data_IF_655584551777
#
_entry.id   IF_655584551777
#
_cell.length_a   1.000
_cell.length_b   1.000
_cell.length_c   1.000
_cell.angle_alpha   90.00
_cell.angle_beta   90.00
_cell.angle_gamma   90.00
#
_symmetry.space_group_name_H-M   'P 1'
#
loop_
_entity.id
_entity.type
_entity.pdbx_description
1 polymer ?
#
# COMPACT_ATOMS: atom_id res chain seq x y z
N UNK A 1 -12.54 8.67 59.02
CA UNK A 1 -12.14 8.65 57.46
C UNK A 1 -10.99 7.72 57.22
N UNK A 2 -11.24 6.48 56.82
CA UNK A 2 -10.20 5.73 56.08
C UNK A 2 -10.52 5.69 54.20
N UNK A 3 -9.73 5.68 53.56
CA UNK A 3 -9.82 5.97 52.45
C UNK A 3 -9.88 4.32 51.82
N UNK A 4 -10.73 4.18 50.76
CA UNK A 4 -10.72 2.95 49.98
C UNK A 4 -9.62 3.74 48.67
N UNK A 5 -8.63 3.02 48.08
CA UNK A 5 -7.80 3.58 47.16
C UNK A 5 -8.23 2.05 46.09
N UNK A 6 -9.38 2.11 45.43
CA UNK A 6 -9.57 1.35 44.22
C UNK A 6 -8.46 1.42 42.95
N UNK A 7 -7.32 0.54 42.55
CA UNK A 7 -6.65 0.20 41.56
C UNK A 7 -7.42 -0.19 40.68
N UNK A 8 -7.75 1.05 39.62
CA UNK A 8 -8.80 0.40 38.14
C UNK A 8 -7.14 0.64 37.64
N UNK A 9 -7.02 -1.03 37.00
CA UNK A 9 -5.83 -1.99 36.02
C UNK A 9 -6.62 -1.34 34.77
N UNK A 10 -6.25 0.13 34.52
CA UNK A 10 -6.61 0.59 32.80
C UNK A 10 -5.99 -0.42 31.95
N UNK A 11 -6.16 -1.69 31.44
CA UNK A 11 -5.58 -2.51 30.53
C UNK A 11 -5.60 -1.55 29.07
N UNK A 12 -4.85 -0.90 29.00
CA UNK A 12 -4.90 -0.17 27.46
C UNK A 12 -4.05 -1.42 26.46
N UNK A 13 -5.28 -1.41 25.84
CA UNK A 13 -5.59 -2.55 24.42
C UNK A 13 -4.59 -1.63 23.95
N UNK A 14 -3.14 -1.01 23.86
CA UNK A 14 -2.39 -0.94 22.49
C UNK A 14 -2.99 -1.61 21.41
N UNK A 15 -3.92 -1.13 20.43
CA UNK A 15 -3.96 -1.41 18.97
C UNK A 15 -2.34 -1.73 18.54
N UNK A 16 -1.80 -2.50 18.63
CA UNK A 16 -0.86 -2.86 17.49
C UNK A 16 -1.15 -2.69 15.95
N UNK A 17 -1.02 -1.03 15.71
CA UNK A 17 -1.51 -1.36 14.39
C UNK A 17 -0.19 -2.19 13.59
N UNK A 18 -0.91 -3.19 13.01
CA UNK A 18 0.28 -4.05 11.86
C UNK A 18 -0.43 -4.04 10.80
N UNK A 19 0.77 -3.77 9.98
CA UNK A 19 1.07 -4.06 8.24
C UNK A 19 -0.24 -4.54 7.89
N UNK A 20 -0.85 -3.47 6.72
CA UNK A 20 -1.71 -4.18 6.42
C UNK A 20 -2.02 -4.25 4.79
N UNK A 21 -2.53 -5.39 4.09
CA UNK A 21 -2.59 -6.14 3.06
C UNK A 21 -3.67 -5.74 2.66
N UNK A 22 -3.82 -4.99 1.35
CA UNK A 22 -5.06 -4.52 0.81
C UNK A 22 -5.54 -4.80 -0.86
N UNK A 23 -6.66 -5.56 -1.06
CA UNK A 23 -7.18 -5.96 -2.43
C UNK A 23 -7.99 -4.63 -3.08
N UNK A 24 -7.36 -4.37 -4.33
CA UNK A 24 -8.00 -3.02 -4.66
C UNK A 24 -8.25 -4.00 -6.39
N UNK A 25 -9.66 -3.99 -6.40
CA UNK A 25 -9.92 -4.68 -8.19
C UNK A 25 -10.79 -3.14 -8.66
N UNK A 26 -10.59 -2.83 -9.60
CA UNK A 26 -11.09 -1.77 -10.37
C UNK A 26 -11.77 -1.99 -11.46
N UNK A 27 -12.83 -1.46 -12.41
CA UNK A 27 -13.36 -1.93 -13.93
C UNK A 27 -12.98 -0.19 -14.11
N UNK A 28 -12.13 -0.34 -15.61
CA UNK A 28 -11.50 0.96 -15.85
C UNK A 28 -11.94 1.24 -17.53
N UNK A 29 -12.33 2.45 -18.40
CA UNK A 29 -12.24 2.16 -19.52
C UNK A 29 -10.51 2.64 -20.08
N UNK A 30 -10.09 2.31 -21.25
CA UNK A 30 -9.13 2.68 -21.65
C UNK A 30 -8.74 3.91 -22.28
N UNK A 31 -7.95 4.72 -22.07
CA UNK A 31 -8.23 6.25 -22.58
C UNK A 31 -7.05 6.36 -24.14
N UNK A 32 -5.99 5.14 -23.69
CA UNK A 32 -4.82 5.19 -24.79
C UNK A 32 -3.49 5.62 -24.34
N UNK A 33 -2.39 5.37 -24.97
CA UNK A 33 -1.11 5.32 -24.38
C UNK A 33 -0.82 6.67 -25.25
N UNK A 34 0.03 8.12 -24.41
CA UNK A 34 0.17 9.20 -24.24
C UNK A 34 1.82 9.27 -24.38
N UNK A 35 2.55 9.71 -25.22
CA UNK A 35 4.13 10.11 -25.31
C UNK A 35 4.08 12.02 -25.03
N UNK A 36 5.31 12.11 -24.21
CA UNK A 36 5.37 13.18 -23.61
C UNK A 36 6.98 13.74 -24.65
N UNK A 37 7.17 14.72 -24.92
CA UNK A 37 8.37 15.25 -25.44
C UNK A 37 9.28 14.53 -26.50
N UNK A 38 7.95 13.86 -27.39
CA UNK A 38 8.23 12.66 -28.10
C UNK A 38 8.90 13.58 -30.02
N UNK A 39 10.27 13.03 -30.35
CA UNK A 39 10.69 12.91 -31.39
C UNK A 39 10.79 12.03 -32.08
N UNK A 40 10.90 12.11 -33.45
CA UNK A 40 10.47 10.98 -34.86
C UNK A 40 12.06 11.71 -35.83
N UNK A 41 12.89 10.71 -35.80
CA UNK A 41 14.11 10.90 -36.39
C UNK A 41 13.73 9.73 -38.09
N UNK A 42 13.75 10.77 -39.06
CA UNK A 42 13.45 9.81 -40.13
C UNK A 42 14.44 9.09 -41.02
N UNK A 43 15.02 8.07 -41.01
CA UNK A 43 16.56 7.72 -41.40
C UNK A 43 16.64 8.06 -42.64
N UNK A 44 15.24 8.18 -44.21
CA UNK A 44 15.88 7.99 -45.20
C UNK A 44 15.86 9.58 -45.42
N UNK A 45 15.38 10.48 -45.03
CA UNK A 45 15.48 12.12 -44.94
C UNK A 45 16.12 12.85 -44.19
N UNK A 46 16.49 12.31 -42.79
CA UNK A 46 16.86 13.21 -41.82
C UNK A 46 16.28 14.01 -41.31
N UNK A 47 14.42 14.36 -41.71
CA UNK A 47 13.45 14.86 -41.47
C UNK A 47 12.87 14.09 -39.52
N UNK A 48 12.91 15.31 -39.19
CA UNK A 48 12.41 15.58 -37.22
C UNK A 48 11.10 15.94 -37.43
N UNK A 49 10.00 15.18 -36.46
CA UNK A 49 8.75 15.64 -35.68
C UNK A 49 8.89 15.61 -34.23
N UNK A 50 8.90 16.98 -33.92
CA UNK A 50 8.08 16.71 -32.60
C UNK A 50 7.12 17.33 -32.21
N UNK A 51 6.87 16.93 -30.87
CA UNK A 51 5.54 16.54 -30.22
C UNK A 51 5.51 16.85 -29.06
N UNK A 52 5.25 17.77 -28.27
CA UNK A 52 5.05 17.56 -26.28
C UNK A 52 3.97 16.41 -26.27
N UNK A 53 2.81 16.45 -26.31
CA UNK A 53 2.47 15.46 -26.16
C UNK A 53 1.91 14.80 -27.20
N UNK A 54 1.60 13.14 -27.21
CA UNK A 54 1.61 12.40 -28.68
C UNK A 54 0.63 11.27 -28.09
N UNK A 55 -0.82 11.40 -28.65
CA UNK A 55 -1.73 9.86 -28.22
C UNK A 55 -1.15 8.59 -29.44
N UNK A 56 -0.55 7.56 -29.24
CA UNK A 56 -0.16 6.52 -29.85
C UNK A 56 -0.76 5.87 -30.63
N UNK A 57 -2.45 5.63 -29.71
CA UNK A 57 -3.18 4.85 -30.05
C UNK A 57 -3.94 5.20 -31.83
N UNK A 58 -3.88 3.81 -32.78
CA UNK A 58 -4.23 4.97 -34.13
C UNK A 58 -3.57 5.65 -34.63
N UNK A 59 -1.67 5.40 -34.17
CA UNK A 59 -0.48 6.18 -34.67
C UNK A 59 -0.52 5.69 -36.10
N UNK A 60 0.20 6.35 -37.22
CA UNK A 60 0.54 6.02 -38.42
C UNK A 60 1.76 5.25 -38.32
N UNK A 61 2.89 5.98 -37.44
CA UNK A 61 3.95 5.34 -37.25
C UNK A 61 4.51 3.89 -36.74
N UNK A 62 3.25 3.20 -36.09
CA UNK A 62 3.13 1.98 -36.03
C UNK A 62 4.16 1.97 -34.21
N UNK A 63 4.31 3.32 -33.48
CA UNK A 63 4.71 3.45 -32.09
C UNK A 63 4.14 2.73 -31.25
N UNK A 64 4.47 1.65 -30.20
CA UNK A 64 4.37 0.51 -29.36
C UNK A 64 2.99 1.35 -28.04
N UNK A 65 2.05 0.94 -28.06
CA UNK A 65 0.86 0.88 -27.02
C UNK A 65 1.27 -0.16 -25.66
N UNK A 66 0.00 0.33 -24.72
CA UNK A 66 0.07 -0.35 -23.50
C UNK A 66 -0.90 -1.94 -23.94
N UNK A 67 -1.87 -1.14 -24.16
CA UNK A 67 -3.29 -2.46 -24.18
C UNK A 67 -3.44 -2.65 -25.88
N UNK A 68 -3.40 -4.03 -26.06
CA UNK A 68 -4.24 -4.85 -27.00
C UNK A 68 -6.06 -4.12 -27.32
N UNK A 69 -6.35 -3.40 -26.34
CA UNK A 69 -7.55 -2.92 -26.45
C UNK A 69 -7.82 -1.18 -27.18
N UNK A 70 -8.65 -1.64 -27.32
CA UNK A 70 -8.66 0.08 -28.31
C UNK A 70 -8.90 1.10 -27.05
N UNK A 71 -8.94 1.82 -27.75
CA UNK A 71 -10.00 3.79 -26.98
C UNK A 71 -11.16 3.61 -26.67
N UNK A 72 -11.66 3.58 -25.49
CA UNK A 72 -13.20 3.40 -24.74
C UNK A 72 -13.70 1.83 -24.85
N UNK A 73 -12.68 0.45 -24.64
CA UNK A 73 -12.90 -0.52 -24.25
C UNK A 73 -12.67 -0.41 -22.69
N UNK A 74 -13.59 -1.30 -22.17
CA UNK A 74 -13.76 -1.55 -20.68
C UNK A 74 -12.08 -2.97 -20.62
N UNK A 75 -11.34 -2.71 -19.40
CA UNK A 75 -10.23 -3.10 -18.86
C UNK A 75 -10.72 -3.01 -17.37
N UNK A 76 -9.58 -4.00 -16.85
CA UNK A 76 -9.41 -4.14 -15.39
C UNK A 76 -8.31 -3.91 -14.72
N UNK A 77 -8.40 -3.93 -13.80
CA UNK A 77 -7.22 -3.80 -12.73
C UNK A 77 -6.80 -4.62 -11.41
N UNK A 78 -6.72 -5.23 -10.89
CA UNK A 78 -6.02 -6.48 -9.87
C UNK A 78 -5.19 -5.82 -9.20
N UNK A 79 -5.10 -5.65 -7.68
CA UNK A 79 -3.68 -5.90 -7.44
C UNK A 79 -3.87 -6.27 -5.67
N UNK A 80 -3.16 -6.59 -5.34
CA UNK A 80 -2.80 -6.99 -3.80
C UNK A 80 -1.21 -6.44 -3.13
N UNK A 81 -1.84 -5.56 -2.20
CA UNK A 81 -0.43 -4.70 -1.91
C UNK A 81 -0.44 -4.89 -0.42
N UNK A 82 1.10 -4.83 0.00
CA UNK A 82 1.50 -4.67 1.42
C UNK A 82 1.81 -3.30 1.56
N UNK A 83 0.75 -2.46 2.67
CA UNK A 83 1.18 -1.56 3.02
C UNK A 83 2.50 -1.12 4.46
N UNK A 84 2.89 -0.60 4.45
CA UNK A 84 3.54 0.02 5.38
C UNK A 84 3.07 0.76 6.46
N UNK A 85 3.12 0.51 7.92
CA UNK A 85 2.87 1.20 9.36
C UNK A 85 3.10 2.27 9.37
N UNK A 86 3.73 2.94 8.99
CA UNK A 86 4.58 4.38 8.75
C UNK A 86 4.47 4.78 7.30
N UNK A 87 3.59 5.57 6.92
CA UNK A 87 3.25 6.52 5.63
C UNK A 87 4.84 7.08 5.54
N UNK A 88 5.30 7.64 6.65
CA UNK A 88 6.82 8.33 6.48
C UNK A 88 8.44 7.59 6.28
N UNK A 89 7.63 6.20 6.16
CA UNK A 89 8.87 4.80 5.74
C UNK A 89 8.79 4.90 4.49
N UNK A 90 8.10 5.57 3.64
CA UNK A 90 7.92 5.33 2.30
C UNK A 90 8.82 5.79 1.34
N UNK A 91 9.82 6.65 2.17
CA UNK A 91 11.10 6.71 1.67
C UNK A 91 12.21 6.35 1.76
N UNK A 92 12.36 5.18 1.94
CA UNK A 92 13.19 4.54 2.39
C UNK A 92 13.11 3.06 1.03
N UNK A 93 13.92 4.14 -0.32
CA UNK A 93 13.67 3.16 -1.33
C UNK A 93 13.72 1.80 -1.66
N UNK A 94 14.62 1.34 -0.50
CA UNK A 94 15.31 -0.09 -0.50
C UNK A 94 14.67 -1.07 0.36
N UNK A 95 13.69 -0.59 1.64
CA UNK A 95 13.48 -1.64 2.42
C UNK A 95 12.21 -1.27 3.51
N UNK A 96 11.66 -0.40 3.36
CA UNK A 96 10.26 -0.31 4.14
C UNK A 96 9.33 0.08 3.58
N UNK A 97 8.64 0.50 2.27
CA UNK A 97 7.98 1.22 1.83
C UNK A 97 6.75 0.72 0.76
N UNK A 98 6.37 -0.55 1.13
CA UNK A 98 5.11 -1.42 0.52
C UNK A 98 5.52 -2.11 -0.32
N UNK A 99 5.01 -3.49 -0.61
CA UNK A 99 4.92 -4.22 -2.11
C UNK A 99 3.87 -4.76 -2.99
N UNK A 100 3.80 -4.78 -4.32
CA UNK A 100 2.79 -5.89 -4.77
C UNK A 100 3.22 -7.28 -4.66
N UNK A 101 2.26 -7.75 -4.35
CA UNK A 101 2.07 -9.65 -4.29
C UNK A 101 1.40 -10.01 -5.86
N UNK A 102 0.36 -9.31 -6.04
CA UNK A 102 0.08 -9.51 -7.32
C UNK A 102 -0.28 -8.06 -8.44
N UNK A 103 0.08 -7.89 -9.36
CA UNK A 103 -0.70 -6.95 -9.99
C UNK A 103 -1.03 -6.84 -11.30
N UNK A 104 -2.62 -6.98 -11.85
CA UNK A 104 -2.91 -7.22 -12.97
C UNK A 104 -3.64 -6.11 -13.97
N UNK A 105 -2.91 -5.01 -14.71
CA UNK A 105 -3.63 -3.79 -15.57
C UNK A 105 -4.35 -4.64 -17.03
N UNK A 106 -4.72 -3.98 -17.03
CA UNK A 106 -5.46 -4.95 -18.55
C UNK A 106 -4.84 -6.09 -19.12
N UNK A 107 -4.82 -6.83 -18.30
CA UNK A 107 -3.99 -8.29 -18.77
C UNK A 107 -2.80 -8.24 -18.41
N UNK A 108 -1.82 -7.25 -18.29
CA UNK A 108 -0.43 -7.25 -18.14
C UNK A 108 -0.52 -7.39 -17.02
N UNK A 109 0.92 -8.04 -16.69
CA UNK A 109 1.61 -8.25 -15.23
C UNK A 109 2.08 -7.03 -14.61
N UNK A 110 1.82 -6.17 -13.96
CA UNK A 110 2.70 -5.06 -13.53
C UNK A 110 3.17 -4.95 -11.71
N UNK A 111 3.75 -6.67 -11.62
CA UNK A 111 3.90 -6.83 -9.90
C UNK A 111 5.30 -7.03 -9.82
N UNK A 112 6.19 -6.83 -11.29
CA UNK A 112 7.97 -7.10 -11.23
C UNK A 112 8.22 -6.00 -10.59
N UNK A 113 8.82 -5.92 -9.25
CA UNK A 113 10.00 -4.91 -8.54
C UNK A 113 8.62 -3.53 -8.36
N UNK A 114 7.83 -3.73 -7.54
CA UNK A 114 6.88 -2.40 -7.00
C UNK A 114 7.73 -2.59 -5.50
N UNK A 115 8.54 -1.03 -5.53
CA UNK A 115 9.07 -1.33 -4.33
C UNK A 115 8.19 0.41 -3.46
N UNK A 116 7.71 0.68 -3.92
CA UNK A 116 6.68 1.38 -2.93
C UNK A 116 5.28 1.99 -3.10
N UNK A 117 4.38 1.66 -2.31
CA UNK A 117 3.28 1.97 -2.10
C UNK A 117 2.30 3.03 -1.62
N UNK A 118 2.05 4.01 -1.84
CA UNK A 118 1.16 4.65 -0.92
C UNK A 118 -0.20 4.67 -1.35
N UNK A 119 -1.41 5.07 -0.33
CA UNK A 119 -2.73 4.61 -0.43
C UNK A 119 -3.56 5.02 0.55
N UNK A 120 -4.71 5.97 0.49
CA UNK A 120 -5.60 6.02 1.41
C UNK A 120 -6.86 5.53 0.51
N UNK A 121 -8.23 6.10 1.05
CA UNK A 121 -9.43 6.26 0.74
C UNK A 121 -9.58 5.97 -0.23
N UNK A 122 -9.32 7.15 -1.05
CA UNK A 122 -9.26 7.64 -2.16
C UNK A 122 -8.62 7.56 -3.19
N UNK A 123 -6.99 6.89 -2.90
CA UNK A 123 -6.46 6.82 -3.88
C UNK A 123 -5.06 5.64 -3.85
N UNK A 124 -4.53 5.52 -5.01
CA UNK A 124 -3.42 4.25 -5.17
C UNK A 124 -2.48 4.82 -5.76
N UNK A 125 -1.21 4.38 -5.04
CA UNK A 125 -0.14 5.05 -6.18
C UNK A 125 1.05 3.79 -5.68
N UNK A 126 1.78 3.40 -6.85
CA UNK A 126 2.97 2.60 -6.58
C UNK A 126 4.06 3.20 -7.44
N UNK A 127 5.20 2.40 -6.95
CA UNK A 127 6.61 3.05 -7.77
C UNK A 127 6.48 1.31 -7.77
N UNK A 128 7.48 0.89 -9.25
CA UNK A 128 8.56 0.36 -9.43
C UNK A 128 9.82 0.32 -9.94
N UNK A 129 10.77 0.82 -9.38
CA UNK A 129 11.82 0.82 -10.32
C UNK A 129 11.79 2.94 -10.37
N UNK A 130 12.98 2.78 -11.17
CA UNK A 130 12.76 4.55 -11.39
C UNK A 130 11.88 4.98 -12.57
N UNK A 131 10.96 4.10 -13.49
CA UNK A 131 10.39 4.57 -14.37
C UNK A 131 9.36 3.68 -14.67
N UNK A 132 8.86 3.03 -13.98
CA UNK A 132 7.57 2.29 -13.74
C UNK A 132 6.84 3.54 -12.31
N UNK A 133 5.74 3.77 -12.79
CA UNK A 133 4.52 4.30 -11.98
C UNK A 133 3.31 4.32 -12.25
N UNK A 134 2.74 3.87 -11.16
CA UNK A 134 1.18 4.12 -10.99
C UNK A 134 0.27 4.92 -10.71
N UNK A 135 -0.52 5.74 -10.74
CA UNK A 135 -1.40 6.65 -9.82
C UNK A 135 -2.83 6.71 -10.25
N UNK A 136 -3.54 6.22 -9.13
CA UNK A 136 -5.13 6.32 -9.27
C UNK A 136 -5.68 6.70 -8.55
N UNK A 137 -6.90 7.85 -8.72
CA UNK A 137 -8.04 8.28 -8.26
C UNK A 137 -8.91 7.35 -8.10
N UNK A 138 -9.51 6.61 -6.50
CA UNK A 138 -10.31 5.53 -6.51
C UNK A 138 -11.42 6.09 -6.30
N UNK A 139 -12.55 6.48 -7.53
CA UNK A 139 -13.88 6.93 -7.94
C UNK A 139 -14.04 7.00 -8.92
N UNK A 140 -15.08 6.77 -8.83
CA UNK A 140 -15.94 6.78 -10.26
C UNK A 140 -15.84 7.83 -10.94
N UNK A 141 -15.17 8.15 -12.37
CA UNK A 141 -15.11 9.38 -13.00
C UNK A 141 -13.12 9.75 -12.62
N UNK A 142 -12.59 9.18 -11.37
CA UNK A 142 -11.14 9.04 -11.33
C UNK A 142 -10.30 8.40 -12.51
N UNK A 143 -9.15 8.85 -12.56
CA UNK A 143 -8.25 8.82 -13.77
C UNK A 143 -7.18 7.61 -12.65
N UNK A 144 -6.65 6.41 -13.75
CA UNK A 144 -5.30 6.04 -13.43
C UNK A 144 -4.20 6.46 -15.01
N UNK A 145 -3.52 6.59 -14.29
CA UNK A 145 -2.39 6.82 -14.73
C UNK A 145 -1.12 5.73 -14.67
N UNK A 146 -0.62 5.20 -15.69
CA UNK A 146 0.31 4.53 -15.66
C UNK A 146 2.06 4.51 -16.60
N UNK A 147 2.63 5.10 -16.09
CA UNK A 147 3.94 5.60 -16.44
C UNK A 147 5.20 4.06 -16.54
N UNK A 148 5.54 3.61 -18.05
CA UNK A 148 6.34 2.51 -18.11
C UNK A 148 7.36 2.32 -18.97
N UNK A 149 8.12 3.51 -18.99
CA UNK A 149 9.21 3.72 -19.37
C UNK A 149 10.38 2.83 -19.15
N UNK A 150 11.76 2.64 -20.10
CA UNK A 150 12.74 1.73 -20.58
C UNK A 150 13.76 2.44 -19.36
N UNK A 151 13.68 3.27 -19.83
CA UNK A 151 15.02 4.15 -19.19
C UNK A 151 14.98 5.63 -19.20
N UNK A 152 15.85 6.42 -18.12
CA UNK A 152 15.65 7.73 -18.30
C UNK A 152 16.04 8.52 -20.10
N UNK A 153 14.64 8.73 -20.36
CA UNK A 153 14.50 9.33 -22.17
C UNK A 153 14.85 8.48 -22.65
N UNK A 154 13.55 7.45 -22.97
CA UNK A 154 13.68 6.04 -23.72
C UNK A 154 13.90 6.53 -25.05
N UNK A 155 13.70 5.24 -25.45
CA UNK A 155 14.11 5.37 -27.14
C UNK A 155 13.56 3.95 -28.01
N UNK A 156 13.27 3.83 -29.35
CA UNK A 156 13.13 2.92 -29.66
C UNK A 156 13.31 3.14 -31.23
N UNK A 157 13.05 1.98 -31.72
CA UNK A 157 12.68 1.90 -33.64
C UNK A 157 11.51 1.49 -33.78
N UNK A 158 11.07 2.17 -35.34
CA UNK A 158 10.03 1.91 -35.82
C UNK A 158 10.61 2.19 -37.32
N UNK A 159 9.69 1.34 -38.60
CA UNK A 159 9.75 1.37 -40.12
C UNK A 159 10.23 2.30 -40.58
N UNK A 160 10.48 3.30 -40.15
CA UNK A 160 11.13 4.58 -41.22
C UNK A 160 11.89 5.48 -40.29
N UNK A 161 12.69 4.40 -39.31
CA UNK A 161 13.00 5.65 -37.80
C UNK A 161 13.15 5.16 -36.53
N UNK A 162 13.70 6.22 -36.13
CA UNK A 162 14.07 5.74 -34.33
C UNK A 162 12.86 7.37 -33.52
N UNK A 163 12.66 6.94 -32.73
CA UNK A 163 12.02 7.72 -31.41
C UNK A 163 12.68 7.82 -30.30
N UNK A 164 12.49 9.22 -29.44
CA UNK A 164 13.23 9.43 -28.50
C UNK A 164 11.80 9.76 -27.65
N UNK A 165 11.75 9.95 -26.46
CA UNK A 165 10.50 10.21 -25.53
C UNK A 165 11.11 10.75 -24.52
N UNK A 166 10.14 11.51 -23.17
CA UNK A 166 10.31 11.06 -21.91
C UNK A 166 9.26 10.43 -21.26
N UNK A 167 8.12 9.96 -21.41
CA UNK A 167 7.49 9.61 -20.74
C UNK A 167 6.62 8.99 -21.36
N UNK A 168 6.17 7.59 -21.57
CA UNK A 168 5.01 6.82 -21.74
C UNK A 168 4.07 6.41 -20.64
N UNK A 169 2.55 6.51 -20.98
CA UNK A 169 1.62 7.09 -19.85
C UNK A 169 0.69 6.00 -20.92
N UNK A 170 -0.02 5.00 -20.66
CA UNK A 170 -1.50 4.65 -20.22
C UNK A 170 -2.48 5.22 -19.36
N UNK A 171 -3.23 5.90 -20.10
CA UNK A 171 -4.07 6.45 -19.31
C UNK A 171 -5.48 5.57 -19.11
N UNK A 172 -6.13 5.35 -18.06
CA UNK A 172 -7.89 4.86 -18.08
C UNK A 172 -8.47 5.66 -16.72
N UNK A 173 -10.18 5.64 -17.55
CA UNK A 173 -10.75 6.19 -16.82
C UNK A 173 -11.45 4.96 -15.53
N UNK A 174 -11.39 5.47 -14.56
CA UNK A 174 -11.98 4.76 -13.25
C UNK A 174 -13.63 4.91 -13.11
N UNK A 175 -14.43 3.41 -13.64
CA UNK A 175 -15.96 3.77 -13.75
C UNK A 175 -16.32 2.89 -12.33
N UNK A 176 -15.56 1.42 -11.23
CA UNK A 176 -15.75 1.43 -10.24
C UNK A 176 -14.48 1.16 -9.84
N UNK A 177 -14.31 1.01 -8.40
CA UNK A 177 -13.00 0.72 -7.20
C UNK A 177 -14.22 -0.35 -6.15
N UNK A 178 -13.70 -1.43 -5.83
CA UNK A 178 -14.01 -1.92 -4.64
C UNK A 178 -12.55 -2.59 -3.97
N UNK A 179 -12.14 -1.93 -2.44
CA UNK A 179 -11.31 -2.06 -1.89
C UNK A 179 -11.78 -3.04 -1.02
N UNK A 180 -10.45 -4.06 -0.73
CA UNK A 180 -10.85 -4.81 0.55
C UNK A 180 -9.55 -5.06 1.55
N UNK A 181 -9.75 -4.64 2.70
CA UNK A 181 -8.83 -4.91 3.98
C UNK A 181 -8.43 -6.53 3.97
N UNK A 182 -7.31 -7.12 3.66
CA UNK A 182 -7.06 -8.42 3.96
C UNK A 182 -6.39 -8.90 4.87
N UNK A 183 -5.68 -7.77 5.88
CA UNK A 183 -5.18 -7.69 7.17
C UNK A 183 -6.21 -8.84 8.03
N UNK A 184 -5.57 -9.70 8.44
CA UNK A 184 -6.04 -10.27 9.49
C UNK A 184 -6.56 -10.27 10.68
N UNK A 185 -8.15 -10.06 10.92
CA UNK A 185 -9.18 -9.35 11.75
C UNK A 185 -8.42 -9.81 13.50
N UNK A 186 -8.44 -9.05 13.99
CA UNK A 186 -7.50 -9.39 15.25
C UNK A 186 -7.71 -10.06 15.77
N UNK A 187 -6.62 -11.71 15.97
CA UNK A 187 -6.87 -12.85 16.61
C UNK A 187 -7.38 -12.51 18.13
N UNK A 188 -8.53 -13.05 18.07
CA UNK A 188 -9.13 -13.08 19.81
C UNK A 188 -7.96 -13.60 20.10
N UNK A 189 -7.17 -13.16 21.08
CA UNK A 189 -6.20 -13.05 21.92
C UNK A 189 -6.14 -14.16 23.00
N UNK A 190 -6.34 -15.50 22.89
CA UNK A 190 -6.71 -16.78 23.69
C UNK A 190 -6.97 -16.00 25.12
N UNK A 191 -7.94 -15.75 25.61
CA UNK A 191 -8.67 -15.10 27.07
C UNK A 191 -7.87 -16.01 28.04
N UNK A 192 -6.95 -16.82 28.16
CA UNK A 192 -5.61 -17.47 28.64
C UNK A 192 -4.42 -16.44 28.76
N UNK A 193 -4.14 -15.40 28.14
CA UNK A 193 -3.50 -14.14 27.84
C UNK A 193 -3.60 -13.25 28.81
N UNK A 194 -5.53 -13.01 28.80
CA UNK A 194 -6.39 -11.66 29.80
C UNK A 194 -5.93 -12.68 31.09
N UNK A 195 -6.20 -14.08 31.39
CA UNK A 195 -6.19 -14.58 33.13
C UNK A 195 -5.01 -14.56 33.34
N UNK A 196 -3.40 -14.50 32.60
CA UNK A 196 -2.27 -14.81 33.18
C UNK A 196 -1.90 -13.88 34.49
N UNK A 197 -2.02 -12.69 34.02
CA UNK A 197 -1.93 -11.60 35.13
C UNK A 197 -2.76 -11.25 36.57
N UNK A 198 -4.24 -12.05 35.82
CA UNK A 198 -4.92 -11.94 36.93
C UNK A 198 -4.55 -13.08 37.88
N UNK A 199 -4.62 -14.33 37.46
CA UNK A 199 -3.82 -15.22 38.29
C UNK A 199 -2.93 -15.28 38.82
N UNK A 200 -1.62 -14.57 38.18
CA UNK A 200 -0.34 -14.32 38.93
C UNK A 200 -0.91 -13.38 40.32
N UNK A 201 -2.01 -12.39 40.19
CA UNK A 201 -2.08 -11.16 40.88
C UNK A 201 -3.01 -11.80 41.98
N UNK A 202 -3.61 -12.54 41.89
CA UNK A 202 -4.14 -13.74 42.78
C UNK A 202 -3.35 -14.42 43.87
N UNK A 203 -2.43 -14.71 43.34
CA UNK A 203 -1.30 -15.74 44.01
C UNK A 203 -0.81 -15.65 44.96
N UNK A 204 -0.13 -13.95 44.43
CA UNK A 204 1.20 -12.45 45.07
C UNK A 204 -0.20 -12.86 46.39
N UNK A 205 -1.43 -12.25 46.47
CA UNK A 205 -2.52 -11.97 47.61
C UNK A 205 -2.61 -13.21 48.77
N UNK A 206 -2.24 -13.69 47.80
CA UNK A 206 -2.66 -15.10 49.01
C UNK A 206 -1.45 -15.85 49.80
N UNK A 207 -0.13 -15.55 49.04
CA UNK A 207 1.32 -15.75 49.98
C UNK A 207 1.45 -14.46 51.11
N UNK A 208 1.09 -13.52 50.71
CA UNK A 208 0.71 -12.40 51.74
C UNK A 208 0.06 -12.51 52.90
N UNK A 209 -1.29 -13.15 52.45
CA UNK A 209 -2.08 -13.53 53.80
C UNK A 209 -1.24 -14.62 54.77
N UNK A 210 -0.56 -15.20 54.72
CA UNK A 210 0.06 -16.57 55.57
C UNK A 210 1.25 -15.72 55.69
N UNK A 211 1.71 -14.61 55.65
CA UNK A 211 2.94 -14.11 56.30
C UNK A 211 2.49 -13.51 57.16
N UNK A 212 1.23 -12.66 57.88
CA UNK A 212 1.18 -11.96 59.09
C UNK A 212 1.31 -12.77 60.09
N UNK A 213 2.86 -12.31 61.37
CA UNK A 213 2.76 -12.58 62.33
C UNK A 213 1.74 -12.45 63.23
N UNK A 214 1.57 -13.58 63.67
CA UNK A 214 0.52 -13.86 65.18
C UNK A 214 0.60 -12.57 65.92
N UNK A 215 -0.08 -12.29 66.87
CA UNK A 215 -0.11 -10.32 67.59
C UNK A 215 1.07 -11.95 68.86
N UNK A 216 1.68 -11.45 69.54
CA UNK A 216 2.06 -12.06 70.71
C UNK A 216 1.14 -11.40 71.83
N UNK A 217 0.33 -11.89 72.82
CA UNK A 217 -0.64 -11.85 73.18
C UNK A 217 0.15 -11.42 74.67
N UNK A 218 0.33 -10.18 75.04
CA UNK A 218 0.90 -9.47 75.88
C UNK A 218 0.07 -10.00 77.63
N UNK A 219 0.82 -10.91 77.74
CA UNK A 219 0.57 -11.68 79.18
C UNK A 219 0.78 -10.48 80.43
N UNK A 220 -0.29 -10.07 81.18
CA UNK A 220 -0.35 -9.46 82.38
C UNK A 220 0.79 -9.44 83.53
N UNK A 221 0.97 -8.65 83.68
CA UNK A 221 1.09 -9.02 85.58
C UNK A 221 1.00 -7.46 86.11
N UNK A 222 -0.04 -7.23 86.73
CA UNK A 222 0.05 -6.45 87.80
C UNK A 222 -0.25 -7.38 89.51
N UNK A 223 0.80 -7.12 90.34
CA UNK A 223 0.61 -7.29 91.50
C UNK A 223 0.77 -6.29 92.36
N UNK A 224 -0.10 -5.36 93.66
CA UNK A 224 -0.10 -4.62 94.42
C UNK A 224 1.65 -5.15 95.39
#
# INVERSE_FOLDING_TARGET
MRAILGAAVLAVCGSSAGAAVFRYDLDLIYLGTRYTELQLIFSGTGEEIRKDSYLADGNPFGLPVYSSAGIGDAVSFSGIFYVPDDQDQVLDYFDNGGRAYACVLAGNDCSATVSAVRTSASSLSFQAGEYVSFVSNLGAGGRLSYTYNLDYMSSGDFADGFYVFWDRTAEFAVTSASITDLSLAPVPLPASAALLPVGMGAIACLRRRRRRPRPRSAAGHSRP
#
